data_IF_160300140854
#
_entry.id   IF_160300140854
#
_cell.length_a   1.000
_cell.length_b   1.000
_cell.length_c   1.000
_cell.angle_alpha   90.00
_cell.angle_beta   90.00
_cell.angle_gamma   90.00
#
_symmetry.space_group_name_H-M   'P 1'
#
loop_
_entity.id
_entity.type
_entity.pdbx_description
1 polymer ?
#
# COMPACT_ATOMS: atom_id res chain seq x y z
N UNK A 1 30.22 -30.84 2.90
CA UNK A 1 30.56 -29.34 3.79
C UNK A 1 28.82 -30.15 4.66
N UNK A 2 29.85 -30.37 6.12
CA UNK A 2 29.05 -30.82 7.41
C UNK A 2 27.20 -29.72 7.26
N UNK A 3 26.76 -30.54 7.11
CA UNK A 3 24.84 -30.01 7.11
C UNK A 3 24.95 -29.44 8.35
N UNK A 4 25.57 -29.02 9.44
CA UNK A 4 25.09 -28.60 10.79
C UNK A 4 26.04 -26.91 10.33
N UNK A 5 27.37 -26.92 9.98
CA UNK A 5 28.08 -26.11 9.50
C UNK A 5 27.77 -25.39 8.35
N UNK A 6 26.87 -25.85 7.25
CA UNK A 6 26.06 -24.56 6.08
C UNK A 6 24.97 -24.19 6.77
N UNK A 7 24.18 -24.98 7.87
CA UNK A 7 23.29 -24.30 8.71
C UNK A 7 23.94 -22.58 9.47
N UNK A 8 25.00 -22.93 9.91
CA UNK A 8 25.18 -22.25 11.22
C UNK A 8 25.62 -20.87 9.98
N UNK A 9 25.92 -21.21 8.73
CA UNK A 9 26.67 -20.16 8.37
C UNK A 9 25.90 -19.27 7.37
N UNK A 10 24.49 -19.78 6.98
CA UNK A 10 23.56 -19.75 6.81
C UNK A 10 22.78 -18.54 7.22
N UNK A 11 22.82 -19.03 8.56
CA UNK A 11 21.61 -18.27 9.77
C UNK A 11 22.70 -16.97 10.25
N UNK A 12 24.36 -17.34 10.05
CA UNK A 12 25.02 -16.10 10.53
C UNK A 12 24.86 -14.81 9.16
N UNK A 13 24.91 -15.43 8.26
CA UNK A 13 24.37 -14.35 6.88
C UNK A 13 23.14 -13.83 7.03
N UNK A 14 21.99 -14.56 7.35
CA UNK A 14 20.61 -13.95 7.58
C UNK A 14 20.64 -12.94 8.55
N UNK A 15 21.49 -13.32 9.55
CA UNK A 15 21.41 -12.20 11.20
C UNK A 15 22.15 -10.94 10.13
N UNK A 16 23.78 -11.15 10.10
CA UNK A 16 24.07 -9.90 9.74
C UNK A 16 23.32 -9.11 8.66
N UNK A 17 22.21 -10.18 7.31
CA UNK A 17 21.52 -9.10 6.44
C UNK A 17 20.61 -8.25 7.20
N UNK A 18 20.24 -8.80 7.90
CA UNK A 18 18.93 -8.29 8.86
C UNK A 18 19.78 -7.27 9.74
N UNK A 19 20.72 -7.30 10.40
CA UNK A 19 21.24 -6.38 11.28
C UNK A 19 21.44 -4.88 10.33
N UNK A 20 22.13 -5.39 9.28
CA UNK A 20 22.50 -4.10 8.17
C UNK A 20 21.47 -3.65 7.55
N UNK A 21 20.07 -4.11 7.41
CA UNK A 21 19.49 -3.79 6.53
C UNK A 21 18.23 -3.11 8.04
N UNK A 22 18.01 -3.02 9.47
CA UNK A 22 17.45 -2.45 10.09
C UNK A 22 18.62 -1.47 10.92
N UNK A 23 19.69 -1.42 10.61
CA UNK A 23 20.93 -0.47 10.90
C UNK A 23 19.99 0.92 10.44
N UNK A 24 19.88 1.55 9.46
CA UNK A 24 19.14 2.45 9.34
C UNK A 24 17.64 2.98 9.98
N UNK A 25 16.87 2.49 10.02
CA UNK A 25 15.80 2.70 10.72
C UNK A 25 15.86 2.60 12.17
N UNK A 26 17.17 1.78 12.68
CA UNK A 26 17.23 2.19 14.07
C UNK A 26 17.62 3.75 14.25
N UNK A 27 19.01 3.96 13.75
CA UNK A 27 19.01 5.23 13.18
C UNK A 27 18.27 6.56 13.00
N UNK A 28 17.17 6.02 12.52
CA UNK A 28 16.17 7.26 11.97
C UNK A 28 15.28 7.16 13.06
N UNK A 29 15.36 5.86 14.16
CA UNK A 29 14.38 5.87 14.93
C UNK A 29 15.25 7.18 16.52
N UNK A 30 16.88 6.61 16.17
CA UNK A 30 17.33 7.04 17.35
C UNK A 30 17.55 8.50 16.85
N UNK A 31 17.86 9.36 15.96
CA UNK A 31 17.67 10.52 15.44
C UNK A 31 16.76 10.96 16.30
N UNK A 32 15.39 10.67 15.28
CA UNK A 32 13.93 11.21 16.01
C UNK A 32 13.82 11.53 17.26
N UNK A 33 14.68 10.93 18.47
CA UNK A 33 15.03 11.58 20.26
C UNK A 33 15.78 12.50 20.25
N UNK A 34 17.12 12.69 19.11
CA UNK A 34 17.81 13.91 19.91
C UNK A 34 17.54 15.20 19.83
N UNK A 35 18.35 16.24 20.41
CA UNK A 35 18.09 17.62 20.17
C UNK A 35 18.49 18.04 19.14
N UNK A 36 17.32 19.36 19.00
CA UNK A 36 17.69 19.85 17.83
C UNK A 36 19.24 20.40 17.14
N UNK A 37 19.43 19.88 16.33
CA UNK A 37 21.06 20.15 15.56
C UNK A 37 22.17 18.91 16.13
N UNK A 38 21.56 18.16 17.13
CA UNK A 38 22.56 17.20 17.83
C UNK A 38 22.86 15.97 16.41
N UNK A 39 22.00 15.65 15.73
CA UNK A 39 22.46 14.39 14.10
C UNK A 39 23.05 15.47 13.30
N UNK A 40 23.71 16.75 13.57
CA UNK A 40 24.42 17.65 12.56
C UNK A 40 26.25 17.64 13.08
N UNK A 41 26.38 17.03 14.06
CA UNK A 41 27.80 16.91 14.63
C UNK A 41 28.36 15.38 13.35
N UNK A 42 29.37 15.89 13.33
CA UNK A 42 30.53 15.37 12.62
C UNK A 42 31.83 14.45 13.46
N UNK A 43 31.90 12.55 14.14
CA UNK A 43 30.67 11.73 13.56
C UNK A 43 29.44 12.00 14.23
N UNK A 44 28.30 11.99 13.30
CA UNK A 44 27.07 11.46 13.95
C UNK A 44 27.31 10.93 14.98
N UNK A 45 26.12 11.35 15.64
CA UNK A 45 25.86 10.45 16.71
C UNK A 45 25.11 8.98 16.84
N UNK A 46 25.00 7.74 17.71
CA UNK A 46 24.10 6.51 17.33
C UNK A 46 23.14 6.63 18.07
N UNK A 47 23.31 7.38 19.37
CA UNK A 47 22.36 7.71 20.19
C UNK A 47 22.76 8.38 20.73
N UNK A 48 20.59 9.42 21.04
CA UNK A 48 21.05 10.74 21.89
C UNK A 48 21.74 11.16 23.10
N UNK A 49 22.19 11.85 23.60
CA UNK A 49 22.85 12.25 24.68
C UNK A 49 21.39 12.47 25.70
N UNK A 50 20.84 13.32 25.26
CA UNK A 50 19.79 13.43 25.96
C UNK A 50 18.40 13.48 25.48
N UNK A 51 17.76 12.01 25.46
CA UNK A 51 16.72 11.51 24.42
C UNK A 51 15.44 12.68 24.51
N UNK A 52 14.82 13.54 24.05
CA UNK A 52 13.68 14.52 23.54
C UNK A 52 12.35 14.01 22.96
N UNK A 53 11.28 14.35 22.77
CA UNK A 53 10.29 14.63 22.63
C UNK A 53 9.84 15.62 21.94
N UNK A 54 10.72 16.45 22.07
CA UNK A 54 10.37 17.96 20.89
C UNK A 54 10.32 17.39 20.34
N UNK A 55 11.18 16.86 19.25
CA UNK A 55 10.87 16.74 17.46
C UNK A 55 9.45 16.35 17.18
N UNK A 56 8.65 15.60 18.05
CA UNK A 56 7.41 15.11 17.90
C UNK A 56 6.36 16.29 18.29
N UNK A 57 6.59 16.72 19.22
CA UNK A 57 5.45 17.82 19.31
C UNK A 57 5.94 19.19 18.66
N UNK A 58 6.50 19.45 17.90
CA UNK A 58 6.68 20.52 17.27
C UNK A 58 6.13 19.90 15.66
N UNK A 59 6.31 18.56 15.50
CA UNK A 59 5.81 17.97 14.06
C UNK A 59 3.84 17.92 14.29
N UNK A 60 3.71 17.94 15.52
CA UNK A 60 2.66 17.52 15.83
C UNK A 60 1.48 18.72 16.30
N UNK A 61 2.44 19.72 16.99
CA UNK A 61 1.51 21.02 17.17
C UNK A 61 1.57 22.08 16.08
N UNK A 62 2.82 22.22 15.57
CA UNK A 62 3.08 23.15 14.20
C UNK A 62 3.28 22.91 13.28
N UNK A 63 3.53 21.59 12.72
CA UNK A 63 3.43 21.26 10.90
C UNK A 63 2.38 20.80 11.42
N UNK A 64 1.29 20.34 11.57
CA UNK A 64 0.01 19.94 11.36
C UNK A 64 -0.04 18.02 11.11
N UNK A 65 0.98 17.94 11.43
CA UNK A 65 1.24 15.88 10.99
C UNK A 65 0.03 15.71 11.63
N UNK A 66 -0.62 15.53 12.36
CA UNK A 66 -1.95 14.72 12.75
C UNK A 66 -2.79 14.43 11.88
N UNK A 67 -3.03 16.05 10.70
CA UNK A 67 -4.26 15.72 9.94
C UNK A 67 -3.65 15.38 8.35
N UNK A 68 -1.74 15.26 8.10
CA UNK A 68 -1.66 14.70 6.49
C UNK A 68 -2.05 12.96 7.58
N UNK A 69 -2.00 12.38 8.71
CA UNK A 69 -2.09 11.15 8.86
C UNK A 69 -2.98 10.47 8.58
N UNK A 70 -4.33 11.95 9.31
CA UNK A 70 -5.70 11.40 8.66
C UNK A 70 -5.82 11.02 7.36
N UNK A 71 -5.32 12.28 6.74
CA UNK A 71 -6.11 12.15 4.91
C UNK A 71 -5.11 11.29 4.57
N UNK A 72 -4.09 10.49 4.89
CA UNK A 72 -3.29 9.37 4.75
C UNK A 72 -3.90 8.45 4.91
N UNK A 73 -4.28 8.16 6.09
CA UNK A 73 -5.28 6.61 6.51
C UNK A 73 -6.56 7.01 6.00
N UNK A 74 -7.46 8.14 5.40
CA UNK A 74 -8.54 8.09 4.75
C UNK A 74 -8.49 7.60 3.73
N UNK A 75 -7.74 8.45 2.86
CA UNK A 75 -7.25 7.73 1.49
C UNK A 75 -7.06 6.73 1.11
N UNK A 76 -5.86 5.87 1.50
CA UNK A 76 -5.37 4.74 1.88
C UNK A 76 -6.57 3.73 2.08
N UNK A 77 -7.40 3.84 3.22
CA UNK A 77 -8.62 3.25 3.32
C UNK A 77 -9.30 3.02 2.33
N UNK A 78 -10.31 4.32 2.31
CA UNK A 78 -11.26 4.61 1.00
C UNK A 78 -10.99 3.84 -0.23
N UNK A 79 -9.57 4.34 -0.89
CA UNK A 79 -8.74 3.04 -2.12
C UNK A 79 -9.24 1.85 -1.84
N UNK A 80 -8.43 1.77 -0.81
CA UNK A 80 -8.53 -0.21 -0.22
C UNK A 80 -9.92 -0.71 -0.38
N UNK A 81 -10.66 0.03 0.03
CA UNK A 81 -12.19 -0.54 0.21
C UNK A 81 -12.78 -0.71 -0.95
N UNK A 82 -12.99 0.59 -1.55
CA UNK A 82 -13.84 0.82 -3.29
C UNK A 82 -12.76 -0.49 -3.95
N UNK A 83 -11.53 -0.03 -4.02
CA UNK A 83 -10.58 -1.39 -4.89
C UNK A 83 -11.29 -2.72 -4.58
N UNK A 84 -11.10 -3.19 -3.15
CA UNK A 84 -11.73 -4.51 -2.82
C UNK A 84 -12.71 -4.98 -3.77
N UNK A 85 -13.59 -3.84 -3.80
CA UNK A 85 -15.38 -4.42 -4.13
C UNK A 85 -15.19 -4.15 -5.49
N UNK A 86 -14.48 -2.98 -6.33
CA UNK A 86 -14.59 -3.07 -7.88
C UNK A 86 -13.74 -4.32 -8.24
N UNK A 87 -12.38 -4.47 -7.82
CA UNK A 87 -11.61 -5.63 -8.46
C UNK A 87 -12.39 -6.77 -8.22
N UNK A 88 -12.81 -7.36 -7.25
CA UNK A 88 -13.43 -8.45 -6.66
C UNK A 88 -14.55 -8.83 -7.48
N UNK A 89 -15.63 -7.79 -8.07
CA UNK A 89 -16.64 -7.79 -8.77
C UNK A 89 -16.16 -7.93 -10.20
N UNK A 90 -15.47 -7.31 -10.77
CA UNK A 90 -14.84 -7.32 -11.88
C UNK A 90 -14.00 -8.99 -12.42
N UNK A 91 -13.48 -8.98 -11.45
CA UNK A 91 -12.24 -10.31 -11.26
C UNK A 91 -13.49 -11.83 -11.34
N UNK A 92 -14.17 -11.69 -10.58
CA UNK A 92 -15.49 -12.47 -10.22
C UNK A 92 -16.04 -13.29 -12.04
N UNK A 93 -16.06 -11.63 -12.35
CA UNK A 93 -17.36 -11.65 -13.42
C UNK A 93 -16.09 -12.13 -14.77
N UNK A 94 -14.96 -11.67 -14.72
CA UNK A 94 -14.23 -12.62 -15.73
C UNK A 94 -13.44 -13.78 -15.51
N UNK A 95 -14.14 -14.48 -14.28
CA UNK A 95 -13.86 -15.86 -14.12
C UNK A 95 -14.68 -16.60 -14.40
N UNK A 96 -15.84 -16.55 -13.80
CA UNK A 96 -17.27 -16.95 -13.97
C UNK A 96 -18.49 -16.84 -14.86
N UNK A 97 -18.58 -15.73 -15.15
CA UNK A 97 -19.61 -15.07 -15.70
C UNK A 97 -19.28 -15.16 -17.13
N UNK A 98 -20.61 -15.91 -17.70
CA UNK A 98 -21.08 -16.15 -19.66
C UNK A 98 -20.95 -14.24 -20.24
N UNK A 99 -19.83 -13.83 -20.58
CA UNK A 99 -20.80 -12.83 -21.69
C UNK A 99 -19.89 -12.08 -23.22
N UNK A 100 -20.13 -11.76 -23.94
CA UNK A 100 -19.97 -12.09 -25.64
C UNK A 100 -18.32 -10.44 -25.02
N UNK A 101 -17.32 -11.50 -25.46
CA UNK A 101 -16.17 -10.23 -25.53
C UNK A 101 -15.14 -10.39 -24.44
N UNK A 102 -15.51 -11.55 -23.64
CA UNK A 102 -15.27 -11.66 -21.89
C UNK A 102 -12.84 -11.51 -21.93
N UNK A 103 -13.11 -12.47 -22.81
CA UNK A 103 -11.83 -12.29 -23.16
C UNK A 103 -10.83 -11.78 -24.08
N UNK A 104 -11.47 -10.96 -25.14
CA UNK A 104 -11.27 -9.72 -26.03
C UNK A 104 -10.65 -8.51 -24.67
N UNK A 105 -12.10 -8.58 -24.13
CA UNK A 105 -12.20 -7.45 -23.12
C UNK A 105 -10.56 -7.48 -21.91
N UNK A 106 -10.77 -8.53 -21.40
CA UNK A 106 -9.84 -9.18 -20.57
C UNK A 106 -8.12 -8.69 -21.22
N UNK A 107 -8.17 -9.38 -22.31
CA UNK A 107 -6.58 -9.55 -22.77
C UNK A 107 -6.27 -7.49 -23.03
N UNK A 108 -7.17 -7.17 -23.43
CA UNK A 108 -7.21 -5.57 -23.46
C UNK A 108 -6.52 -4.71 -22.22
N UNK A 109 -7.30 -4.89 -20.99
CA UNK A 109 -6.81 -4.93 -19.60
C UNK A 109 -5.44 -5.45 -19.31
N UNK A 110 -5.32 -6.65 -19.67
CA UNK A 110 -3.85 -6.91 -19.66
C UNK A 110 -2.93 -6.52 -20.16
N UNK A 111 -2.82 -5.86 -21.80
CA UNK A 111 -1.93 -5.08 -22.55
C UNK A 111 -1.97 -3.90 -21.50
N UNK A 112 -2.95 -3.17 -21.13
CA UNK A 112 -2.68 -1.89 -20.38
C UNK A 112 -1.54 -1.51 -19.53
N UNK A 113 -0.91 -3.25 -18.60
CA UNK A 113 -0.38 -3.05 -17.66
C UNK A 113 1.28 -2.57 -18.14
N UNK A 114 1.22 -2.89 -19.21
CA UNK A 114 2.65 -2.37 -20.24
C UNK A 114 2.79 -0.93 -20.05
N UNK A 115 1.76 -0.26 -20.09
CA UNK A 115 2.06 1.50 -19.69
C UNK A 115 2.05 2.01 -18.82
N UNK A 116 3.60 2.42 -18.56
CA UNK A 116 3.69 2.51 -17.21
C UNK A 116 3.37 4.14 -16.55
N UNK A 117 2.58 3.76 -15.46
CA UNK A 117 1.29 4.81 -15.08
C UNK A 117 2.25 6.15 -14.61
N UNK A 118 3.30 6.34 -15.29
CA UNK A 118 3.88 7.94 -14.55
C UNK A 118 3.70 8.82 -16.30
N UNK A 119 3.61 7.66 -17.69
CA UNK A 119 2.89 8.02 -18.78
C UNK A 119 1.53 8.63 -18.84
N UNK A 120 0.66 8.03 -17.89
CA UNK A 120 -0.47 8.42 -17.96
C UNK A 120 -1.39 9.20 -17.01
N UNK A 121 -0.19 10.11 -16.07
CA UNK A 121 -0.43 10.58 -14.81
C UNK A 121 -0.80 12.27 -15.43
N UNK A 122 -0.24 12.56 -16.57
CA UNK A 122 -0.90 14.21 -17.55
C UNK A 122 -2.30 13.62 -18.12
N UNK A 123 -2.45 12.88 -18.82
CA UNK A 123 -3.80 12.66 -19.28
C UNK A 123 -4.73 12.64 -18.16
N UNK A 124 -4.69 11.68 -17.32
CA UNK A 124 -5.95 11.59 -16.08
C UNK A 124 -5.78 12.94 -15.18
N UNK A 125 -4.42 13.49 -15.07
CA UNK A 125 -5.09 14.99 -14.66
C UNK A 125 -5.45 15.91 -15.09
N UNK A 126 -5.50 15.74 -16.68
CA UNK A 126 -6.42 16.79 -17.17
C UNK A 126 -7.84 16.59 -17.12
N UNK A 127 -7.68 14.87 -17.41
CA UNK A 127 -9.61 14.20 -17.10
C UNK A 127 -10.55 14.57 -15.97
N UNK A 128 -9.66 14.58 -14.80
CA UNK A 128 -9.86 15.03 -13.66
C UNK A 128 -9.93 16.33 -12.99
N UNK A 129 -9.18 17.24 -13.70
CA UNK A 129 -9.77 18.92 -13.91
C UNK A 129 -10.70 19.00 -14.59
N UNK A 130 -11.22 18.22 -15.77
CA UNK A 130 -12.60 18.84 -16.35
C UNK A 130 -13.61 18.25 -15.28
N UNK A 131 -13.73 17.41 -14.24
CA UNK A 131 -14.46 16.58 -13.58
C UNK A 131 -14.04 17.52 -12.56
N UNK A 132 -14.02 18.73 -12.45
CA UNK A 132 -13.66 19.43 -10.99
C UNK A 132 -13.22 18.97 -9.54
N UNK A 133 -12.45 17.93 -9.91
CA UNK A 133 -12.05 16.94 -9.08
C UNK A 133 -10.30 16.86 -8.58
N UNK A 134 -9.58 17.97 -9.07
CA UNK A 134 -8.76 18.46 -9.03
C UNK A 134 -8.69 19.55 -6.93
N UNK A 135 -7.16 18.91 -6.59
CA UNK A 135 -7.51 19.45 -5.19
C UNK A 135 -8.87 19.09 -4.03
N UNK A 136 -8.70 17.90 -4.21
CA UNK A 136 -9.93 16.92 -3.43
C UNK A 136 -9.36 15.80 -3.10
N UNK A 137 -9.72 14.81 -2.28
CA UNK A 137 -9.83 13.88 -1.72
C UNK A 137 -10.47 12.56 -2.92
N UNK A 138 -11.38 12.83 -3.74
CA UNK A 138 -12.08 12.31 -4.80
C UNK A 138 -10.88 11.70 -5.50
N UNK A 139 -10.45 13.13 -6.27
CA UNK A 139 -9.68 12.97 -7.38
C UNK A 139 -7.90 12.17 -6.75
N UNK A 140 -7.64 11.97 -5.22
CA UNK A 140 -6.28 11.03 -4.92
C UNK A 140 -6.75 9.89 -5.45
N UNK A 141 -8.35 9.32 -4.90
CA UNK A 141 -8.77 8.09 -4.22
C UNK A 141 -9.09 7.40 -5.98
N UNK A 142 -9.90 8.14 -6.84
CA UNK A 142 -10.61 7.61 -7.82
C UNK A 142 -9.65 6.62 -8.94
N UNK A 143 -8.20 6.69 -9.22
CA UNK A 143 -7.25 6.62 -9.63
C UNK A 143 -7.17 5.29 -8.95
N UNK A 144 -7.34 5.06 -8.29
CA UNK A 144 -6.65 3.77 -7.04
C UNK A 144 -7.92 2.88 -6.96
N UNK A 145 -9.21 3.17 -7.39
CA UNK A 145 -10.36 2.08 -7.19
C UNK A 145 -10.58 1.20 -8.00
N UNK A 146 -10.07 0.66 -9.10
CA UNK A 146 -9.86 -0.18 -9.61
C UNK A 146 -8.28 -0.88 -10.21
N UNK A 147 -7.67 -1.28 -10.48
CA UNK A 147 -6.64 -2.07 -11.19
C UNK A 147 -6.77 -3.04 -11.60
N UNK A 148 -6.38 -2.47 -12.96
CA UNK A 148 -5.85 -4.17 -13.57
C UNK A 148 -4.96 -5.41 -13.03
N UNK A 149 -3.89 -4.98 -12.18
CA UNK A 149 -3.35 -5.94 -11.59
C UNK A 149 -4.23 -6.53 -10.26
N UNK A 150 -5.49 -6.03 -10.12
CA UNK A 150 -6.17 -6.25 -8.59
C UNK A 150 -7.33 -7.65 -9.32
N UNK A 151 -7.92 -6.79 -9.92
CA UNK A 151 -8.65 -7.69 -11.87
C UNK A 151 -8.25 -8.75 -11.62
N UNK A 152 -6.58 -9.07 -12.05
CA UNK A 152 -6.00 -9.95 -12.56
C UNK A 152 -5.83 -11.11 -11.89
N UNK A 153 -5.48 -10.86 -10.52
CA UNK A 153 -5.64 -11.15 -9.00
C UNK A 153 -6.69 -11.82 -8.65
N UNK A 154 -7.70 -11.77 -8.53
CA UNK A 154 -8.97 -12.41 -8.20
C UNK A 154 -9.30 -12.73 -9.26
N UNK A 155 -9.44 -12.75 -10.52
CA UNK A 155 -9.48 -13.53 -11.49
C UNK A 155 -9.25 -14.97 -11.33
N UNK A 156 -7.20 -14.88 -11.64
CA UNK A 156 -6.79 -15.70 -11.31
C UNK A 156 -7.12 -16.74 -9.93
N UNK A 157 -7.36 -16.57 -9.18
CA UNK A 157 -7.85 -16.97 -7.54
C UNK A 157 -9.58 -17.59 -8.02
N UNK A 158 -10.14 -16.75 -8.24
CA UNK A 158 -11.45 -17.24 -8.89
C UNK A 158 -11.89 -18.48 -9.71
N UNK A 159 -11.11 -18.43 -10.34
CA UNK A 159 -10.90 -19.65 -11.46
C UNK A 159 -11.08 -20.99 -10.70
N UNK A 160 -9.95 -20.55 -9.84
CA UNK A 160 -10.50 -22.13 -8.78
C UNK A 160 -11.55 -22.66 -8.21
N UNK A 161 -12.98 -21.52 -8.23
CA UNK A 161 -13.60 -22.11 -7.41
C UNK A 161 -14.41 -23.29 -8.36
N UNK A 162 -14.92 -24.36 -7.89
CA UNK A 162 -15.66 -25.41 -8.60
C UNK A 162 -16.99 -24.76 -9.30
N UNK A 163 -17.57 -24.73 -10.10
CA UNK A 163 -18.52 -24.10 -11.33
C UNK A 163 -19.45 -25.03 -10.92
N UNK A 164 -19.75 -26.13 -10.37
CA UNK A 164 -20.78 -27.20 -10.12
C UNK A 164 -21.24 -26.47 -8.83
N UNK A 165 -19.99 -25.95 -7.81
CA UNK A 165 -20.85 -24.97 -6.84
C UNK A 165 -21.38 -24.30 -6.77
N UNK A 166 -21.53 -23.04 -7.85
CA UNK A 166 -22.10 -21.99 -8.53
C UNK A 166 -23.16 -22.27 -8.96
N UNK A 167 -23.72 -23.53 -9.61
CA UNK A 167 -24.56 -24.09 -10.55
C UNK A 167 -25.71 -24.57 -9.40
N UNK A 168 -25.25 -25.40 -8.58
CA UNK A 168 -25.85 -25.57 -7.61
C UNK A 168 -26.97 -24.75 -6.83
N UNK A 169 -25.77 -23.64 -6.64
CA UNK A 169 -26.62 -22.46 -5.74
C UNK A 169 -27.19 -22.00 -7.09
N UNK A 170 -27.34 -21.61 -8.11
CA UNK A 170 -28.29 -21.45 -8.80
C UNK A 170 -29.87 -21.98 -9.07
N UNK A 171 -29.58 -23.47 -9.07
CA UNK A 171 -30.73 -24.65 -8.88
C UNK A 171 -31.86 -24.57 -7.83
N UNK A 172 -30.81 -24.01 -6.95
CA UNK A 172 -31.77 -23.55 -5.11
C UNK A 172 -31.65 -21.97 -5.57
N UNK A 173 -32.10 -21.64 -6.38
CA UNK A 173 -32.78 -20.00 -6.35
C UNK A 173 -32.14 -19.16 -5.87
N UNK A 174 -30.75 -19.15 -5.84
CA UNK A 174 -29.53 -18.14 -5.60
C UNK A 174 -29.62 -17.38 -6.57
N UNK A 175 -30.01 -15.80 -6.50
CA UNK A 175 -29.26 -14.41 -7.39
C UNK A 175 -28.01 -14.55 -7.52
N UNK A 176 -27.00 -14.60 -8.87
CA UNK A 176 -26.14 -13.72 -8.73
C UNK A 176 -25.45 -13.03 -7.49
N UNK A 177 -25.98 -11.83 -7.30
CA UNK A 177 -25.43 -10.73 -6.07
C UNK A 177 -25.44 -11.34 -4.80
N UNK A 178 -26.43 -12.84 -4.44
CA UNK A 178 -26.41 -13.62 -2.95
C UNK A 178 -24.91 -14.95 -3.75
N UNK A 179 -24.82 -15.06 -4.72
CA UNK A 179 -23.61 -15.93 -4.88
C UNK A 179 -22.62 -15.40 -4.42
N UNK A 180 -22.59 -14.24 -5.29
CA UNK A 180 -21.38 -13.22 -4.83
C UNK A 180 -20.82 -13.08 -3.68
N UNK A 181 -21.89 -12.48 -2.92
CA UNK A 181 -21.61 -12.47 -1.68
C UNK A 181 -21.58 -13.50 -0.47
N UNK A 182 -22.61 -14.73 -0.76
CA UNK A 182 -22.50 -15.68 0.18
C UNK A 182 -21.61 -16.40 0.12
N UNK A 183 -21.38 -16.88 -1.34
CA UNK A 183 -20.18 -18.08 -1.11
C UNK A 183 -19.11 -17.38 -1.78
N UNK A 184 -19.16 -16.65 -2.92
CA UNK A 184 -17.97 -15.92 -3.64
C UNK A 184 -16.81 -15.52 -2.88
N UNK A 185 -17.31 -14.33 -2.19
CA UNK A 185 -16.30 -13.47 -1.42
C UNK A 185 -16.28 -13.89 -0.28
N UNK A 186 -16.95 -15.39 0.73
CA UNK A 186 -15.95 -15.78 1.95
C UNK A 186 -15.05 -16.62 1.34
N UNK A 187 -15.18 -17.20 -0.22
CA UNK A 187 -13.88 -18.37 -0.83
C UNK A 187 -12.85 -17.31 -1.28
N UNK A 188 -12.98 -16.42 -1.63
CA UNK A 188 -11.88 -15.35 -1.87
C UNK A 188 -11.17 -14.51 -0.72
N UNK A 189 -11.81 -14.93 0.43
CA UNK A 189 -10.94 -14.15 1.77
C UNK A 189 -9.73 -13.83 1.28
N UNK A 190 -8.45 -15.23 1.37
CA UNK A 190 -7.67 -15.17 1.47
C UNK A 190 -6.89 -13.90 1.04
N UNK A 191 -7.16 -14.30 -0.68
CA UNK A 191 -6.53 -13.27 -1.96
C UNK A 191 -7.02 -11.89 -1.74
N UNK A 192 -8.26 -11.41 -0.96
CA UNK A 192 -8.94 -10.23 -0.87
C UNK A 192 -8.08 -9.54 0.44
N UNK A 193 -7.84 -10.66 1.37
CA UNK A 193 -6.74 -9.71 2.70
C UNK A 193 -5.48 -9.68 1.79
N UNK A 194 -4.66 -9.89 1.21
CA UNK A 194 -3.39 -10.33 0.04
C UNK A 194 -3.29 -8.53 -0.61
N UNK A 195 -4.97 -8.54 -1.61
CA UNK A 195 -4.91 -7.54 -2.56
C UNK A 195 -5.38 -6.14 -1.48
N UNK A 196 -5.93 -6.45 -0.22
CA UNK A 196 -5.82 -5.10 0.35
C UNK A 196 -4.51 -4.74 1.03
N UNK A 197 -3.86 -5.61 0.96
CA UNK A 197 -2.21 -4.99 1.97
C UNK A 197 -1.76 -3.76 0.54
N UNK A 198 -2.09 -5.00 -0.44
CA UNK A 198 -1.51 -4.62 -1.70
C UNK A 198 -1.48 -3.08 -2.13
N UNK A 199 -2.88 -3.03 -2.09
CA UNK A 199 -3.59 -1.15 -2.36
C UNK A 199 -3.46 -0.62 -1.20
N UNK A 200 -3.71 -0.72 -0.22
CA UNK A 200 -3.33 -0.10 1.06
C UNK A 200 -1.62 0.63 0.63
N UNK A 201 -1.11 -0.30 1.33
CA UNK A 201 0.54 0.34 0.78
C UNK A 201 0.55 0.73 -0.44
N UNK A 202 0.25 0.71 -1.32
CA UNK A 202 0.57 1.20 -2.40
C UNK A 202 -0.02 3.00 -2.45
N UNK A 203 -1.45 2.99 -1.87
CA UNK A 203 -1.99 4.11 -1.89
C UNK A 203 -1.16 5.00 -0.29
N UNK A 204 -0.81 4.20 0.52
CA UNK A 204 -0.50 5.43 1.65
C UNK A 204 1.27 5.56 1.36
N UNK A 205 2.25 4.70 0.47
CA UNK A 205 3.57 5.45 -0.03
C UNK A 205 3.24 5.74 -1.20
N UNK A 206 2.52 6.62 -1.70
CA UNK A 206 2.07 7.01 -3.36
C UNK A 206 2.10 8.60 -2.57
N UNK A 207 3.19 9.47 -3.42
CA UNK A 207 3.53 10.59 -3.38
C UNK A 207 3.28 11.52 -4.51
N UNK A 208 3.58 10.47 -5.73
CA UNK A 208 3.83 11.27 -7.10
C UNK A 208 2.08 11.91 -7.22
N UNK A 209 1.52 10.75 -7.64
CA UNK A 209 0.22 10.77 -7.57
C UNK A 209 -0.59 12.23 -7.00
N UNK A 210 -0.39 12.13 -5.52
CA UNK A 210 -1.35 12.97 -4.65
C UNK A 210 -0.42 14.47 -4.59
N UNK A 211 1.07 14.02 -5.07
CA UNK A 211 1.67 15.56 -5.29
C UNK A 211 1.52 16.35 -6.20
N UNK A 212 0.52 15.30 -7.59
CA UNK A 212 0.33 16.11 -9.06
C UNK A 212 -0.94 16.90 -8.58
N UNK A 213 -2.34 16.28 -7.73
CA UNK A 213 -3.41 16.25 -7.85
C UNK A 213 -3.76 16.86 -6.42
N UNK A 214 -3.08 17.11 -5.99
CA UNK A 214 -3.34 17.79 -4.09
C UNK A 214 -2.59 19.18 -4.54
N UNK A 215 -2.96 20.46 -4.09
CA UNK A 215 -2.39 21.83 -4.21
C UNK A 215 -2.66 22.73 -3.09
N UNK A 216 -3.56 22.14 -2.21
CA UNK A 216 -3.69 23.12 -0.73
C UNK A 216 -3.13 22.12 0.12
N UNK A 217 -2.38 22.73 1.19
CA UNK A 217 -1.71 21.85 2.18
C UNK A 217 -2.51 21.03 2.89
N UNK A 218 -3.77 21.48 3.15
CA UNK A 218 -4.68 20.88 4.39
C UNK A 218 -5.31 19.43 3.44
N UNK A 219 -4.87 18.98 2.50
CA UNK A 219 -5.37 18.27 1.30
C UNK A 219 -4.33 17.09 1.45
N UNK A 220 -2.81 17.63 1.84
CA UNK A 220 -1.81 16.54 1.37
C UNK A 220 -1.72 15.28 2.44
N UNK A 221 -0.80 14.63 1.59
CA UNK A 221 -0.74 13.24 2.49
C UNK A 221 0.42 12.83 3.19
N UNK A 222 0.84 12.31 3.83
CA UNK A 222 2.25 12.18 5.00
C UNK A 222 3.49 12.11 4.27
N UNK A 223 3.24 11.39 3.10
CA UNK A 223 4.62 11.51 1.87
C UNK A 223 4.54 12.90 1.33
N UNK A 224 3.71 13.55 0.88
CA UNK A 224 3.53 14.93 0.40
C UNK A 224 4.04 15.98 1.36
N UNK A 225 3.51 16.09 2.95
CA UNK A 225 3.93 17.32 3.42
C UNK A 225 5.38 16.42 3.90
N UNK A 226 5.60 15.85 4.28
CA UNK A 226 7.14 15.29 4.94
C UNK A 226 8.12 15.72 3.96
N UNK A 227 7.51 15.85 2.19
CA UNK A 227 8.47 16.41 1.59
C UNK A 227 8.57 17.61 1.56
N UNK A 228 7.37 18.44 1.43
CA UNK A 228 7.04 19.58 1.72
C UNK A 228 8.11 20.57 3.18
N UNK A 229 8.00 20.02 4.20
CA UNK A 229 8.51 19.44 5.80
C UNK A 229 10.37 19.87 5.14
N UNK A 230 10.67 19.30 4.37
CA UNK A 230 12.12 18.77 4.04
C UNK A 230 12.14 19.78 3.06
N UNK A 231 11.87 20.92 2.21
CA UNK A 231 11.97 21.87 2.24
C UNK A 231 11.93 23.41 2.53
N UNK A 232 11.23 23.22 3.22
CA UNK A 232 10.90 24.38 4.34
C UNK A 232 11.77 24.42 5.19
N UNK A 233 12.28 23.54 6.05
CA UNK A 233 13.37 22.83 7.14
C UNK A 233 14.44 22.46 7.43
N UNK A 234 15.24 22.75 5.69
CA UNK A 234 16.33 21.93 5.24
C UNK A 234 17.45 21.87 6.11
N UNK A 235 17.60 21.86 7.44
CA UNK A 235 18.54 21.70 8.53
C UNK A 235 18.04 20.94 9.97
N UNK A 236 16.88 20.57 9.52
CA UNK A 236 16.28 19.70 10.96
C UNK A 236 16.00 18.40 10.40
N UNK A 237 17.27 18.05 10.65
CA UNK A 237 17.24 16.14 10.68
C UNK A 237 16.94 15.58 11.35
N UNK A 238 16.35 15.70 12.64
CA UNK A 238 16.04 15.60 14.02
C UNK A 238 14.09 15.00 13.77
N UNK A 239 13.90 16.45 13.42
CA UNK A 239 12.21 16.59 12.67
C UNK A 239 11.85 15.65 11.61
N UNK A 240 12.82 15.64 10.65
CA UNK A 240 12.27 15.10 9.43
C UNK A 240 12.55 13.42 9.85
N UNK A 241 13.56 13.21 10.64
CA UNK A 241 13.37 11.44 11.18
C UNK A 241 12.49 11.11 12.11
N UNK A 242 11.97 12.11 13.14
CA UNK A 242 10.39 11.97 13.49
C UNK A 242 9.07 11.66 12.50
N UNK A 243 9.06 12.70 11.55
CA UNK A 243 8.29 12.57 10.54
C UNK A 243 8.38 11.35 9.69
N UNK A 244 9.51 11.00 9.63
CA UNK A 244 9.50 9.43 8.74
C UNK A 244 9.28 8.55 9.75
N UNK A 245 9.22 8.30 10.92
CA UNK A 245 8.87 7.32 11.93
C UNK A 245 7.72 7.23 11.92
N UNK A 246 6.70 8.29 11.92
CA UNK A 246 5.44 8.46 11.94
C UNK A 246 4.83 8.07 10.14
N UNK A 247 5.36 8.29 10.11
CA UNK A 247 5.06 7.68 8.28
C UNK A 247 5.43 6.09 8.11
N UNK A 248 6.39 5.67 8.36
CA UNK A 248 6.66 3.96 8.33
C UNK A 248 6.03 3.38 9.32
N UNK A 249 5.96 3.95 10.82
CA UNK A 249 4.97 3.12 11.99
C UNK A 249 3.75 2.31 11.68
N UNK A 250 2.91 3.37 10.71
CA UNK A 250 1.60 2.58 10.54
C UNK A 250 1.88 1.25 9.39
N UNK A 251 3.08 1.36 8.48
CA UNK A 251 2.89 0.24 7.69
C UNK A 251 3.90 -0.89 8.29
N UNK A 252 4.77 -1.05 9.17
CA UNK A 252 5.54 -1.55 9.85
C UNK A 252 4.05 -2.68 11.25
N UNK A 253 3.46 -1.82 11.79
CA UNK A 253 2.55 -1.99 12.21
C UNK A 253 1.16 -3.12 11.53
N UNK A 254 0.59 -2.24 10.69
CA UNK A 254 0.60 -3.44 9.61
C UNK A 254 0.83 -4.94 8.42
N UNK A 255 2.10 -4.55 8.90
CA UNK A 255 3.02 -5.43 8.04
C UNK A 255 3.13 -6.73 9.23
N UNK A 256 3.23 -6.58 9.91
CA UNK A 256 3.78 -7.78 11.61
C UNK A 256 1.98 -8.15 11.96
N UNK A 257 1.04 -7.23 12.11
CA UNK A 257 -0.18 -7.87 12.02
C UNK A 257 -0.72 -9.09 11.21
N UNK A 258 -0.57 -8.71 9.49
CA UNK A 258 -1.03 -9.53 8.76
C UNK A 258 0.25 -10.27 7.95
N UNK A 259 1.40 -10.28 8.43
CA UNK A 259 2.17 -11.10 7.39
C UNK A 259 2.37 -12.55 7.41
N UNK A 260 1.46 -13.42 7.97
CA UNK A 260 0.94 -14.80 7.77
C UNK A 260 0.26 -14.85 6.53
N UNK A 261 -0.73 -13.58 5.83
CA UNK A 261 -1.40 -13.88 4.94
C UNK A 261 -0.69 -13.38 3.72
N UNK A 262 0.34 -12.10 4.08
CA UNK A 262 1.51 -12.08 2.84
C UNK A 262 1.93 -13.19 2.52
N UNK A 263 2.64 -13.93 3.57
CA UNK A 263 3.33 -15.20 3.45
C UNK A 263 2.63 -16.23 2.13
N UNK A 264 1.07 -16.40 2.82
CA UNK A 264 0.70 -17.17 2.27
C UNK A 264 -0.09 -17.06 0.63
N UNK A 265 -0.03 -15.31 0.33
CA UNK A 265 -0.68 -15.04 -0.68
C UNK A 265 0.05 -15.24 -2.16
N UNK A 266 1.64 -14.89 -1.39
CA UNK A 266 3.21 -15.10 -2.65
C UNK A 266 3.34 -16.50 -3.05
N UNK A 267 3.04 -17.68 -1.78
CA UNK A 267 3.18 -19.14 -1.89
C UNK A 267 2.13 -19.62 -2.63
N UNK A 268 1.02 -19.22 -3.38
CA UNK A 268 -0.40 -19.79 -4.26
C UNK A 268 0.07 -19.13 -5.35
N UNK A 269 1.21 -18.36 -5.35
CA UNK A 269 1.51 -18.28 -6.85
C UNK A 269 2.52 -19.31 -7.20
N UNK A 270 3.26 -19.61 -6.66
CA UNK A 270 4.97 -20.54 -6.51
C UNK A 270 4.39 -21.76 -6.83
N UNK A 271 3.59 -22.55 -6.03
CA UNK A 271 3.35 -24.17 -6.07
C UNK A 271 2.76 -24.44 -7.90
N UNK A 272 3.40 -24.83 -8.41
CA UNK A 272 3.10 -25.85 -9.51
C UNK A 272 3.26 -27.05 -9.20
N UNK A 273 2.11 -28.23 -8.55
CA UNK A 273 2.12 -28.85 -8.51
C UNK A 273 2.57 -29.86 -10.17
#
# INVERSE_FOLDING_TARGET
>A
MNPRLAKAIVNGLMIALAVVSLAPLLWMLSVSFMQPGEAAHFPPPLVPAAPTLHNYHELFARAGMGRYLLNSAMIATAATLIALLLNTMAGYAFAKLKFAGRERVFRLLLAALVIPAQVTMMPLFLMLKQMGLVNTYAGAIVPLMASVFGIFLVRQYARSIPDELLEAARIDGASETRIFFQIVLPVLKPILVTLAIFVFLGAWNDFMWPLIVLSDSGHFTLPVALASLSREHVQDNEMMMAGSVVTVLPVLILFLALQRYYLQGLLVGSVKG
#
